data_IF_987585030432
#
_entry.id   IF_987585030432
#
_cell.length_a   1.000
_cell.length_b   1.000
_cell.length_c   1.000
_cell.angle_alpha   90.00
_cell.angle_beta   90.00
_cell.angle_gamma   90.00
#
_symmetry.space_group_name_H-M   'P 1'
#
loop_
_entity.id
_entity.type
_entity.pdbx_description
1 polymer ?
#
# COMPACT_ATOMS: atom_id res chain seq x y z
N UNK A 1 -7.73 16.84 18.29
CA UNK A 1 -7.08 16.75 17.00
C UNK A 1 -6.18 15.67 17.33
N UNK A 2 -6.05 14.71 15.71
CA UNK A 2 -4.80 14.02 15.83
C UNK A 2 -3.56 14.09 16.36
N UNK A 3 -2.83 13.87 16.49
CA UNK A 3 -1.25 14.22 16.89
C UNK A 3 -0.87 13.63 15.61
N UNK A 4 0.09 14.99 15.06
CA UNK A 4 0.95 14.36 13.85
C UNK A 4 2.11 13.84 13.76
N UNK A 5 2.10 12.56 13.48
CA UNK A 5 2.89 11.40 12.99
C UNK A 5 4.16 11.54 12.24
N UNK A 6 4.73 11.65 12.84
CA UNK A 6 6.11 11.50 11.75
C UNK A 6 5.89 10.14 10.78
N UNK A 7 6.18 9.67 9.92
CA UNK A 7 7.05 8.25 9.28
C UNK A 7 7.83 8.38 8.22
N UNK A 8 9.25 7.96 8.64
CA UNK A 8 10.13 8.44 7.51
C UNK A 8 10.46 7.08 6.60
N UNK A 9 10.28 7.53 5.08
CA UNK A 9 10.17 6.38 4.31
C UNK A 9 11.51 6.43 2.97
N UNK A 10 11.80 5.85 2.88
CA UNK A 10 13.00 5.36 1.88
C UNK A 10 12.57 4.67 0.72
N UNK A 11 12.71 5.02 -0.34
CA UNK A 11 12.19 4.46 -1.94
C UNK A 11 13.38 3.57 -2.07
N UNK A 12 12.99 2.47 -2.20
CA UNK A 12 13.53 1.33 -3.27
C UNK A 12 14.23 1.71 -4.29
N UNK A 13 15.14 0.62 -5.18
CA UNK A 13 15.33 0.73 -6.68
C UNK A 13 13.64 0.39 -7.63
N UNK A 14 13.50 -0.55 -7.30
CA UNK A 14 12.03 -1.04 -8.23
C UNK A 14 11.01 0.35 -7.42
N UNK A 15 10.86 0.94 -6.59
CA UNK A 15 9.56 1.94 -6.24
C UNK A 15 10.07 3.65 -7.51
N UNK A 16 11.21 3.52 -7.59
CA UNK A 16 11.59 4.51 -8.45
C UNK A 16 10.43 5.26 -9.16
N UNK A 17 10.41 6.59 -9.48
CA UNK A 17 9.30 6.98 -10.40
C UNK A 17 7.68 6.59 -10.12
N UNK A 18 7.58 5.88 -8.63
CA UNK A 18 5.94 6.15 -8.34
C UNK A 18 6.06 6.93 -7.36
N UNK A 19 4.95 7.59 -7.44
CA UNK A 19 4.27 8.59 -6.23
C UNK A 19 4.95 7.88 -4.66
N UNK A 20 4.70 8.60 -3.68
CA UNK A 20 5.10 8.22 -2.16
C UNK A 20 3.81 8.08 -1.64
N UNK A 21 3.05 7.27 -0.92
CA UNK A 21 2.04 7.09 -0.14
C UNK A 21 1.17 8.50 0.27
N UNK A 22 0.63 9.25 0.00
CA UNK A 22 -0.30 9.63 0.38
C UNK A 22 -2.00 10.10 0.29
N UNK A 23 -2.26 10.68 1.03
CA UNK A 23 -4.13 10.80 1.70
C UNK A 23 -4.57 11.83 0.39
N UNK A 24 -5.51 11.51 -0.02
CA UNK A 24 -6.00 11.96 -1.30
C UNK A 24 -6.82 13.31 -1.34
N UNK A 25 -7.24 13.39 0.24
CA UNK A 25 -8.10 13.96 1.10
C UNK A 25 -8.25 14.65 2.18
N UNK A 26 -8.49 15.54 2.94
CA UNK A 26 -8.44 15.74 4.33
C UNK A 26 -8.86 14.68 5.13
N UNK A 27 -9.97 13.89 4.94
CA UNK A 27 -10.85 12.99 5.46
C UNK A 27 -10.12 11.52 5.32
N UNK A 28 -9.35 11.67 4.15
CA UNK A 28 -8.87 10.15 4.21
C UNK A 28 -8.36 9.23 5.15
N UNK A 29 -9.16 8.08 5.71
CA UNK A 29 -8.58 7.29 6.82
C UNK A 29 -7.39 6.22 6.71
N UNK A 30 -6.95 5.99 5.32
CA UNK A 30 -6.16 5.31 4.35
C UNK A 30 -5.10 5.93 3.53
N UNK A 31 -3.95 5.89 2.82
CA UNK A 31 -3.67 6.06 1.37
C UNK A 31 -3.63 4.67 0.64
N UNK A 32 -3.29 4.79 -0.56
CA UNK A 32 -2.92 4.15 -1.74
C UNK A 32 -2.06 3.78 -1.54
N UNK A 33 -1.51 2.43 -1.49
CA UNK A 33 -0.16 2.29 -2.03
C UNK A 33 -0.30 1.63 -3.66
N UNK A 34 1.02 1.71 -4.64
CA UNK A 34 1.06 1.50 -5.69
C UNK A 34 1.87 -0.12 -6.11
N UNK A 35 1.89 -0.62 -7.06
CA UNK A 35 2.33 -1.68 -7.67
C UNK A 35 4.05 -1.34 -7.87
N UNK A 36 5.22 -1.71 -7.39
CA UNK A 36 6.37 -1.85 -8.06
C UNK A 36 7.14 -2.68 -8.97
N UNK A 37 6.12 -2.83 -10.05
CA UNK A 37 6.66 -4.00 -10.65
C UNK A 37 6.86 -3.43 -12.38
N UNK A 38 7.97 -3.66 -12.79
CA UNK A 38 8.01 -3.62 -14.45
C UNK A 38 7.06 -3.72 -15.32
N UNK A 39 6.22 -5.23 -15.00
CA UNK A 39 5.59 -5.66 -15.69
C UNK A 39 4.21 -6.29 -15.03
N UNK A 40 3.19 -6.45 -16.12
CA UNK A 40 1.81 -6.66 -15.45
C UNK A 40 1.66 -7.88 -14.80
N UNK A 41 1.04 -8.60 -13.81
CA UNK A 41 0.88 -9.44 -13.74
C UNK A 41 -0.64 -9.73 -13.28
N UNK A 42 -0.71 -11.11 -14.38
CA UNK A 42 -1.97 -12.05 -14.37
C UNK A 42 -2.16 -12.39 -13.26
N UNK A 43 -3.53 -12.61 -12.23
CA UNK A 43 -3.38 -13.56 -11.52
C UNK A 43 -4.97 -14.14 -11.98
N UNK A 44 -5.12 -15.67 -12.16
CA UNK A 44 -5.85 -16.40 -12.49
C UNK A 44 -6.99 -16.48 -10.70
N UNK A 45 -8.05 -17.31 -11.06
CA UNK A 45 -8.86 -17.29 -9.96
C UNK A 45 -8.14 -18.32 -8.98
N UNK A 46 -8.16 -17.75 -7.34
CA UNK A 46 -7.35 -18.56 -6.23
C UNK A 46 -5.93 -18.62 -6.13
N UNK A 47 -4.84 -18.03 -7.46
CA UNK A 47 -3.54 -17.30 -7.28
C UNK A 47 -3.46 -16.50 -6.77
N UNK A 48 -2.09 -16.25 -5.85
CA UNK A 48 -1.67 -15.22 -4.98
C UNK A 48 -0.37 -14.70 -5.24
N UNK A 49 0.08 -13.29 -5.43
CA UNK A 49 1.34 -13.12 -5.90
C UNK A 49 1.64 -11.82 -4.61
N UNK A 50 3.10 -12.07 -3.93
CA UNK A 50 3.78 -11.04 -3.24
C UNK A 50 3.85 -9.82 -3.98
N UNK A 51 3.53 -8.30 -4.07
CA UNK A 51 3.59 -7.77 -4.79
C UNK A 51 4.45 -6.35 -4.25
N UNK A 52 5.65 -6.07 -4.90
CA UNK A 52 6.54 -5.08 -4.04
C UNK A 52 5.63 -4.43 -4.04
N UNK A 53 5.75 -3.23 -3.22
CA UNK A 53 5.52 -1.75 -2.87
C UNK A 53 6.84 -0.79 -3.26
N UNK A 54 8.18 -1.09 -3.04
CA UNK A 54 8.76 0.15 -3.66
C UNK A 54 9.29 0.72 -2.68
N UNK A 55 9.06 0.96 -1.35
CA UNK A 55 9.52 1.59 -0.21
C UNK A 55 10.03 0.45 1.11
N UNK A 56 10.56 0.96 1.93
CA UNK A 56 10.61 0.95 3.37
C UNK A 56 9.77 2.06 4.15
N UNK A 57 9.84 1.90 4.78
CA UNK A 57 9.03 2.57 6.27
C UNK A 57 9.77 2.45 7.46
N UNK A 58 10.05 3.70 8.40
CA UNK A 58 10.05 3.35 10.05
C UNK A 58 9.12 4.16 10.63
N UNK A 59 8.14 3.58 11.71
CA UNK A 59 7.07 3.49 12.53
C UNK A 59 8.03 3.94 13.74
N UNK A 60 7.21 5.07 13.88
CA UNK A 60 7.80 5.41 15.55
C UNK A 60 6.99 4.47 17.06
N UNK A 61 7.63 4.59 17.98
CA UNK A 61 7.17 3.55 19.19
C UNK A 61 5.77 3.66 19.38
N UNK A 62 5.25 2.82 19.71
CA UNK A 62 3.42 2.78 20.00
C UNK A 62 2.73 3.16 18.85
N UNK A 63 3.15 2.87 17.90
CA UNK A 63 2.54 2.65 16.51
C UNK A 63 2.19 2.01 15.82
N UNK A 64 1.71 1.12 14.46
CA UNK A 64 1.22 0.02 13.79
C UNK A 64 1.02 0.76 12.65
N UNK A 65 1.06 0.02 11.13
CA UNK A 65 0.50 0.10 10.30
C UNK A 65 -0.45 -0.87 9.79
N UNK A 66 -1.78 -0.90 9.02
CA UNK A 66 -2.57 -1.75 8.82
C UNK A 66 -2.85 -1.56 7.25
N UNK A 67 -2.14 -2.58 6.83
CA UNK A 67 -2.15 -2.83 5.03
C UNK A 67 -4.11 -3.57 4.63
N UNK A 68 -4.30 -2.89 4.39
CA UNK A 68 -6.04 -3.24 4.30
C UNK A 68 -6.42 -3.35 2.23
N UNK A 69 -7.17 -4.26 2.20
CA UNK A 69 -7.68 -4.38 0.80
C UNK A 69 -8.96 -3.31 0.18
N UNK A 70 -8.47 -2.39 -1.07
CA UNK A 70 -9.24 -1.33 -1.13
C UNK A 70 -10.73 -2.18 -1.94
N UNK A 71 -11.42 -1.39 -1.48
CA UNK A 71 -12.62 -2.15 -1.25
C UNK A 71 -13.85 -2.10 -2.88
N UNK A 72 -13.27 -1.26 -3.56
CA UNK A 72 -13.69 -1.18 -5.00
C UNK A 72 -13.02 -2.79 -5.81
N UNK A 73 -11.77 -2.59 -5.51
CA UNK A 73 -10.81 -4.40 -6.33
C UNK A 73 -11.86 -5.33 -5.73
N UNK A 74 -11.76 -5.90 -4.06
CA UNK A 74 -12.54 -6.51 -3.00
C UNK A 74 -13.81 -6.60 -3.62
N UNK A 75 -14.74 -5.92 -3.79
CA UNK A 75 -15.78 -6.37 -4.19
C UNK A 75 -16.29 -6.74 -6.01
N UNK A 76 -15.41 -5.97 -7.18
CA UNK A 76 -15.68 -5.97 -8.77
C UNK A 76 -14.67 -7.17 -8.85
N UNK A 77 -13.81 -7.34 -8.17
CA UNK A 77 -12.17 -8.10 -9.15
C UNK A 77 -11.90 -9.17 -8.14
N UNK A 78 -12.52 -9.66 -6.65
CA UNK A 78 -12.04 -10.15 -5.66
C UNK A 78 -10.71 -9.99 -5.49
N UNK A 79 -9.57 -8.83 -5.67
CA UNK A 79 -8.73 -8.49 -5.58
C UNK A 79 -8.60 -8.19 -3.85
N UNK A 80 -7.88 -8.95 -3.05
CA UNK A 80 -7.53 -8.66 -1.90
C UNK A 80 -6.60 -8.81 -0.82
N UNK A 81 -6.16 -8.88 0.02
CA UNK A 81 -4.57 -9.06 0.86
C UNK A 81 -5.32 -10.21 1.59
N UNK A 82 -4.68 -11.06 1.41
CA UNK A 82 -4.68 -12.86 2.36
C UNK A 82 -4.67 -12.68 3.58
N UNK A 83 -4.10 -11.60 3.64
CA UNK A 83 -3.10 -11.60 5.47
C UNK A 83 -4.27 -10.32 6.22
N UNK A 84 -5.18 -9.47 6.05
CA UNK A 84 -5.92 -8.48 6.32
C UNK A 84 -6.54 -8.93 7.53
#
# INVERSE_FOLDING_TARGET
MKPLVRVDIQLLPEGQGLPLPSYMTPGSAGCDLYAAINDAITLQPGQRSLIPAGFCMALPAGFEAQIRPRSGLAMKYGVTCLNS
#
